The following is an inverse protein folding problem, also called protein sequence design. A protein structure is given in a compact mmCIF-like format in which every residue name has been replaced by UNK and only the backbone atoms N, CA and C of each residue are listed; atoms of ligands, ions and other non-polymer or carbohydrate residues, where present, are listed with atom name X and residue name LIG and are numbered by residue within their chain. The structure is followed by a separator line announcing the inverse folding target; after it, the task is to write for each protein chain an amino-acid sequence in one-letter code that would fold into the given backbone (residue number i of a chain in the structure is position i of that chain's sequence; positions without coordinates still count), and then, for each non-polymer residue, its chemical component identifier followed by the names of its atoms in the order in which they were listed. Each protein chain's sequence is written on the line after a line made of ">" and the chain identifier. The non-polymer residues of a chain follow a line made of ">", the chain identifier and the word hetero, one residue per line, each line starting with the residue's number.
data_IF_297351353008
#
_entry.id   IF_297351353008
#
_cell.length_a   1.000
_cell.length_b   1.000
_cell.length_c   1.000
_cell.angle_alpha   90.00
_cell.angle_beta   90.00
_cell.angle_gamma   90.00
#
_symmetry.space_group_name_H-M   'P 1'
#
loop_
_entity.id
_entity.type
_entity.pdbx_description
1 polymer ?
#
# COMPACT_ATOMS: atom_id res chain seq x y z
N UNK A 1 -15.72 -4.24 8.40
CA UNK A 1 -14.22 -4.28 8.28
C UNK A 1 -14.31 -2.51 7.37
N UNK A 2 -13.64 -2.29 7.50
CA UNK A 2 -13.57 -0.41 6.79
C UNK A 2 -12.69 -0.41 6.03
N UNK A 3 -13.38 0.47 5.02
CA UNK A 3 -12.50 1.11 3.61
C UNK A 3 -11.56 2.09 4.05
N UNK A 4 -10.55 1.92 3.14
CA UNK A 4 -9.25 3.12 3.63
C UNK A 4 -9.37 3.89 2.23
N UNK A 5 -9.47 5.08 1.87
CA UNK A 5 -9.42 5.79 0.88
C UNK A 5 -7.99 6.12 0.93
N UNK A 6 -7.16 5.45 -0.58
CA UNK A 6 -5.77 5.61 -0.79
C UNK A 6 -5.99 7.13 -2.03
N UNK A 7 -4.77 8.22 -1.48
CA UNK A 7 -4.79 9.13 -3.00
C UNK A 7 -3.58 9.35 -2.85
N UNK A 8 -2.62 8.71 -2.19
CA UNK A 8 -0.83 9.81 -1.99
C UNK A 8 -0.20 8.88 -1.74
N UNK A 9 1.38 8.60 -1.71
CA UNK A 9 1.99 8.16 -1.19
C UNK A 9 2.75 8.10 0.33
N UNK A 10 2.15 9.49 1.35
CA UNK A 10 1.88 9.11 2.64
C UNK A 10 1.15 8.60 2.95
N UNK A 11 -0.35 8.83 2.52
CA UNK A 11 -1.20 7.78 2.91
C UNK A 11 -1.00 6.31 2.85
N UNK A 12 -0.17 5.62 1.76
CA UNK A 12 -0.26 4.52 1.44
C UNK A 12 0.87 4.43 2.67
N UNK A 13 1.86 5.12 3.01
CA UNK A 13 2.96 4.69 3.96
C UNK A 13 1.68 4.16 5.24
N UNK A 14 0.96 5.50 5.92
CA UNK A 14 0.31 5.48 6.69
C UNK A 14 -0.45 4.01 7.28
N UNK A 15 -0.97 3.97 5.96
CA UNK A 15 -1.97 2.70 5.83
C UNK A 15 -1.44 1.45 5.96
N UNK A 16 -0.08 1.35 5.46
CA UNK A 16 0.66 0.13 5.48
C UNK A 16 1.24 -0.30 6.81
N UNK A 17 1.55 0.85 7.65
CA UNK A 17 1.34 0.99 8.85
C UNK A 17 0.73 0.57 9.87
N UNK A 18 -0.75 0.77 9.57
CA UNK A 18 -1.78 0.49 10.54
C UNK A 18 -2.40 -0.65 10.45
N UNK A 19 -2.36 -1.36 8.83
CA UNK A 19 -2.58 -2.45 8.26
C UNK A 19 -1.72 -3.23 9.43
N UNK A 20 -0.44 -3.66 9.48
CA UNK A 20 0.23 -4.31 9.78
C UNK A 20 0.17 -4.32 10.89
N UNK A 21 -0.13 -3.10 12.06
CA UNK A 21 -0.52 -3.26 13.34
C UNK A 21 -1.97 -3.83 14.07
N UNK A 22 -3.01 -3.76 13.08
CA UNK A 22 -4.48 -4.28 13.25
C UNK A 22 -4.15 -6.04 12.97
N UNK A 23 -3.14 -6.11 12.11
CA UNK A 23 -2.45 -7.57 12.12
C UNK A 23 -1.62 -8.04 13.37
N UNK A 24 -1.34 -7.34 14.08
CA UNK A 24 -0.50 -7.31 15.50
C UNK A 24 0.54 -8.25 15.13
N UNK A 25 1.43 -7.56 13.50
CA UNK A 25 2.91 -7.92 12.86
C UNK A 25 3.82 -7.01 13.39
N UNK A 26 5.17 -7.29 13.72
CA UNK A 26 6.19 -6.40 13.48
C UNK A 26 6.69 -6.16 12.38
N UNK A 27 7.56 -5.49 11.98
CA UNK A 27 7.90 -5.19 10.65
C UNK A 27 9.12 -6.41 10.39
N UNK A 28 9.62 -6.87 11.32
CA UNK A 28 10.68 -8.52 11.64
C UNK A 28 9.69 -9.08 10.83
N UNK A 29 8.29 -9.91 11.64
CA UNK A 29 7.40 -10.82 11.27
C UNK A 29 7.25 -11.10 9.64
N UNK A 30 6.43 -9.44 9.47
CA UNK A 30 5.74 -9.27 7.62
C UNK A 30 7.48 -9.41 7.07
N UNK A 31 8.20 -8.91 7.33
CA UNK A 31 9.20 -9.41 6.35
C UNK A 31 9.54 -10.94 6.48
N UNK A 32 9.93 -11.14 7.13
CA UNK A 32 9.59 -12.56 7.20
C UNK A 32 9.16 -13.26 6.22
N UNK A 33 7.50 -13.15 6.68
CA UNK A 33 6.20 -13.80 5.54
C UNK A 33 6.61 -13.43 4.10
N UNK A 34 6.81 -11.86 3.35
CA UNK A 34 7.75 -11.56 2.48
C UNK A 34 8.60 -11.86 1.75
N UNK A 35 9.74 -12.36 2.38
CA UNK A 35 10.81 -13.23 2.28
C UNK A 35 11.79 -12.20 1.64
N UNK A 36 12.01 -11.56 3.01
CA UNK A 36 12.55 -10.18 2.73
C UNK A 36 13.13 -9.30 4.10
N UNK A 37 14.15 -8.28 4.03
CA UNK A 37 14.68 -8.79 5.28
C UNK A 37 13.98 -7.45 6.01
N UNK A 38 14.09 -6.61 7.24
CA UNK A 38 13.86 -5.94 7.80
C UNK A 38 13.61 -4.50 7.95
N UNK A 39 14.97 -4.41 7.73
CA UNK A 39 15.30 -3.04 6.78
C UNK A 39 14.68 -3.21 5.22
N UNK A 40 14.71 -3.49 4.49
CA UNK A 40 13.77 -3.67 3.24
C UNK A 40 12.38 -2.90 3.56
N UNK A 41 11.70 -3.50 4.42
CA UNK A 41 10.65 -3.87 4.81
C UNK A 41 10.15 -2.58 5.77
N UNK A 42 11.05 -1.62 6.56
CA UNK A 42 11.11 -0.43 6.94
C UNK A 42 10.81 0.44 6.14
N UNK A 43 12.18 0.54 4.66
CA UNK A 43 12.27 1.49 3.45
C UNK A 43 11.04 1.53 2.96
N UNK A 44 10.26 0.25 2.74
CA UNK A 44 9.28 -0.03 1.94
C UNK A 44 7.94 1.11 2.54
N UNK A 45 7.53 0.72 3.77
CA UNK A 45 6.43 1.31 5.03
C UNK A 45 6.94 2.74 4.71
N UNK A 46 8.38 2.88 4.44
CA UNK A 46 8.62 4.97 4.41
C UNK A 46 8.23 5.61 3.19
N UNK A 47 8.62 4.63 1.90
CA UNK A 47 8.73 5.33 0.58
C UNK A 47 8.16 4.00 0.33
N UNK A 48 6.71 3.96 -0.12
CA UNK A 48 5.99 2.43 -1.16
C UNK A 48 6.10 2.97 -2.41
N UNK A 49 6.24 4.61 -2.56
CA UNK A 49 6.56 4.99 -4.20
C UNK A 49 7.51 4.21 -5.04
N UNK A 50 8.60 3.63 -3.96
CA UNK A 50 9.67 3.09 -5.17
C UNK A 50 9.77 1.72 -4.89
N UNK A 51 8.45 1.00 -4.73
CA UNK A 51 8.23 -0.30 -5.19
C UNK A 51 7.40 -0.54 -6.00
N UNK A 52 7.45 -1.92 -6.78
CA UNK A 52 6.78 -2.09 -8.25
C UNK A 52 5.09 -2.48 -7.48
N UNK A 53 4.33 -2.37 -8.28
CA UNK A 53 2.83 -2.56 -8.17
C UNK A 53 2.42 -4.07 -7.66
N UNK A 54 3.65 -4.96 -8.40
CA UNK A 54 3.68 -5.83 -8.27
C UNK A 54 3.93 -7.05 -6.48
N UNK A 55 4.86 -5.90 -6.19
CA UNK A 55 5.62 -6.10 -4.77
C UNK A 55 4.63 -5.56 -3.92
N UNK A 56 3.76 -4.67 -4.17
CA UNK A 56 2.86 -3.86 -3.71
C UNK A 56 1.70 -4.39 -2.96
N UNK A 57 1.00 -4.93 -4.05
CA UNK A 57 0.03 -6.47 -4.19
C UNK A 57 0.73 -7.34 -3.52
N UNK A 58 1.73 -7.87 -3.32
CA UNK A 58 2.34 -8.94 -2.82
C UNK A 58 2.03 -8.59 -0.56
N UNK A 59 2.46 -7.25 -1.07
CA UNK A 59 2.44 -6.98 0.83
C UNK A 59 0.99 -6.66 0.78
N UNK A 60 -0.09 -6.77 0.41
CA UNK A 60 -1.39 -6.30 0.83
C UNK A 60 -1.86 -7.71 0.87
N UNK A 61 -1.56 -8.72 0.48
CA UNK A 61 -1.96 -10.07 0.40
C UNK A 61 -1.55 -10.82 1.55
N UNK A 62 -0.08 -10.28 1.77
CA UNK A 62 0.70 -10.82 3.02
C UNK A 62 -0.30 -10.42 4.31
N UNK A 63 -0.61 -8.80 4.03
CA UNK A 63 -1.08 -8.00 5.68
C UNK A 63 -2.88 -8.96 5.54
N UNK A 64 -3.16 -10.08 4.70
CA UNK A 64 -4.83 -10.08 4.13
C UNK A 64 -5.77 -8.66 3.54
N UNK A 65 -5.05 -8.18 3.04
CA UNK A 65 -5.85 -7.12 2.46
C UNK A 65 -6.19 -7.06 0.96
N UNK A 66 -7.07 -6.47 0.84
CA UNK A 66 -7.98 -7.05 -0.68
C UNK A 66 -7.59 -5.68 -1.13
N UNK A 67 -7.46 -5.05 -2.03
CA UNK A 67 -7.17 -3.69 -3.13
C UNK A 67 -8.80 -3.72 -4.06
N UNK A 68 -9.49 -2.52 -3.97
CA UNK A 68 -10.79 -2.75 -4.75
C UNK A 68 -10.56 -1.42 -5.65
N UNK A 69 -11.32 -1.05 -6.56
CA UNK A 69 -11.30 0.22 -7.50
C UNK A 69 -12.15 0.48 -7.71
N UNK A 70 -12.88 1.84 -7.26
CA UNK A 70 -14.18 1.87 -7.28
C UNK A 70 -14.05 3.34 -8.16
N UNK A 71 -14.76 3.23 -9.41
CA UNK A 71 -15.00 4.40 -9.99
C UNK A 71 -16.01 5.18 -9.64
N UNK A 72 -15.54 6.90 -9.92
CA UNK A 72 -16.06 7.75 -9.21
C UNK A 72 -16.69 8.44 -10.61
N UNK A 73 -18.99 8.60 -10.23
CA UNK A 73 -19.92 8.77 -11.19
C UNK A 73 -19.20 9.62 -12.50
N UNK A 74 -18.33 10.55 -12.29
CA UNK A 74 -17.55 12.03 -12.99
C UNK A 74 -16.20 12.15 -12.93
N UNK A 75 -15.63 11.74 -13.39
CA UNK A 75 -14.06 12.07 -13.45
C UNK A 75 -14.32 13.78 -13.52
N UNK A 76 -13.14 14.70 -12.37
CA UNK A 76 -12.98 16.12 -12.53
C UNK A 76 -11.96 16.03 -13.80
N UNK A 77 -12.46 17.49 -14.58
CA UNK A 77 -11.19 17.77 -15.32
C UNK A 77 -9.85 17.56 -14.92
N UNK A 78 -9.67 18.32 -13.99
CA UNK A 78 -8.45 18.85 -13.60
C UNK A 78 -7.71 17.82 -13.11
N UNK A 79 -8.63 16.34 -12.53
CA UNK A 79 -8.00 14.70 -12.05
C UNK A 79 -7.73 14.18 -13.13
N UNK A 80 -7.71 14.26 -14.56
CA UNK A 80 -7.64 13.52 -15.83
C UNK A 80 -5.74 13.44 -15.92
N UNK A 81 -5.85 12.25 -16.55
CA UNK A 81 -4.43 11.95 -16.58
C UNK A 81 -3.60 12.87 -17.34
N UNK A 82 -3.00 13.24 -17.94
CA UNK A 82 -2.25 14.18 -18.66
C UNK A 82 -1.25 13.89 -20.03
N UNK A 83 -1.67 12.20 -20.18
CA UNK A 83 -1.08 11.52 -21.37
C UNK A 83 0.17 11.34 -21.40
N UNK A 84 1.11 11.61 -20.44
CA UNK A 84 2.44 11.44 -20.91
C UNK A 84 3.18 10.30 -19.76
N UNK A 85 1.47 9.07 -19.57
CA UNK A 85 2.16 8.26 -18.72
C UNK A 85 3.24 7.45 -19.39
#
# INVERSE_FOLDING_TARGET
>A
MDTLLLHSPAQLSAHLKSLRKIRRLTQAQLAKRLGIGQPRLADIEKHPETVSSGQLLDLFAALGVEVLLRLRPTPKPENRPRGEW
#
